data_IF_493172278585
#
_entry.id   IF_493172278585
#
_cell.length_a   1.000
_cell.length_b   1.000
_cell.length_c   1.000
_cell.angle_alpha   90.00
_cell.angle_beta   90.00
_cell.angle_gamma   90.00
#
_symmetry.space_group_name_H-M   'P 1'
#
loop_
_entity.id
_entity.type
_entity.pdbx_description
1 polymer ?
#
# COMPACT_ATOMS: atom_id res chain seq x y z
N UNK A 1 3.48 25.15 -8.37
CA UNK A 1 2.63 24.61 -9.01
C UNK A 1 2.71 24.29 -10.16
N UNK A 2 1.84 23.16 -10.64
CA UNK A 2 1.97 22.17 -11.99
C UNK A 2 2.86 23.02 -13.02
N UNK A 3 2.98 24.09 -13.12
CA UNK A 3 3.63 24.85 -14.07
C UNK A 3 5.39 24.83 -13.73
N UNK A 4 5.40 24.35 -12.81
CA UNK A 4 7.00 24.76 -13.03
C UNK A 4 8.03 23.69 -13.55
N UNK A 5 7.57 22.53 -13.61
CA UNK A 5 8.51 21.64 -14.92
C UNK A 5 7.53 21.64 -15.90
N UNK A 6 7.71 22.41 -16.71
CA UNK A 6 8.10 22.71 -18.10
C UNK A 6 8.85 21.53 -18.65
N UNK A 7 8.35 20.07 -18.34
CA UNK A 7 8.76 18.82 -19.49
C UNK A 7 9.61 19.41 -20.53
N UNK A 8 10.89 19.15 -21.09
CA UNK A 8 11.45 19.25 -22.37
C UNK A 8 11.77 17.86 -22.64
N UNK A 9 10.51 17.47 -23.70
CA UNK A 9 10.98 16.34 -24.20
C UNK A 9 10.56 14.90 -23.76
N UNK A 10 10.22 14.14 -24.42
CA UNK A 10 9.88 12.54 -23.96
C UNK A 10 10.90 11.70 -24.32
N UNK A 11 10.91 11.03 -23.69
CA UNK A 11 12.20 9.96 -24.16
C UNK A 11 12.20 8.56 -25.47
N UNK A 12 12.95 8.58 -26.45
CA UNK A 12 12.74 7.56 -26.84
C UNK A 12 12.43 6.29 -26.29
N UNK A 13 11.39 5.22 -26.91
CA UNK A 13 10.90 4.43 -26.40
C UNK A 13 12.01 3.35 -25.97
N UNK A 14 13.23 3.17 -26.30
CA UNK A 14 14.25 2.35 -25.75
C UNK A 14 14.97 2.64 -24.50
N UNK A 15 14.57 3.59 -24.48
CA UNK A 15 15.48 4.66 -22.99
C UNK A 15 14.42 4.20 -21.74
N UNK A 16 13.24 4.49 -22.32
CA UNK A 16 12.47 4.31 -20.66
C UNK A 16 12.43 3.76 -19.73
N UNK A 17 13.01 2.30 -20.29
CA UNK A 17 13.16 1.70 -19.02
C UNK A 17 14.70 1.45 -18.42
N UNK A 18 15.96 1.94 -18.96
CA UNK A 18 17.30 2.32 -18.31
C UNK A 18 16.98 3.02 -17.36
N UNK A 19 16.24 4.18 -18.15
CA UNK A 19 16.19 5.92 -17.34
C UNK A 19 15.20 5.70 -16.27
N UNK A 20 14.17 4.81 -16.33
CA UNK A 20 13.14 4.64 -15.06
C UNK A 20 13.84 4.02 -13.89
N UNK A 21 15.11 3.21 -14.29
CA UNK A 21 15.91 2.12 -13.23
C UNK A 21 16.89 3.35 -12.36
N UNK A 22 17.18 4.37 -13.38
CA UNK A 22 18.23 5.47 -12.95
C UNK A 22 17.85 5.98 -12.33
N UNK A 23 16.60 6.47 -12.31
CA UNK A 23 15.31 7.71 -12.20
C UNK A 23 15.16 7.19 -10.39
N UNK A 24 14.69 5.72 -10.56
CA UNK A 24 14.50 5.67 -8.71
C UNK A 24 15.75 5.45 -8.14
N UNK A 25 16.69 4.90 -8.78
CA UNK A 25 18.38 5.16 -7.69
C UNK A 25 18.40 6.94 -7.31
N UNK A 26 18.55 8.06 -8.14
CA UNK A 26 18.17 9.31 -7.85
C UNK A 26 17.56 9.58 -6.50
N UNK A 27 16.09 9.63 -7.11
CA UNK A 27 15.05 9.63 -6.33
C UNK A 27 15.09 9.31 -4.37
N UNK A 28 15.45 8.32 -4.33
CA UNK A 28 16.02 7.38 -2.89
C UNK A 28 16.91 8.04 -2.60
N UNK A 29 18.33 8.31 -3.30
CA UNK A 29 19.25 8.91 -2.45
C UNK A 29 18.60 10.48 -2.23
N UNK A 30 17.64 11.33 -2.77
CA UNK A 30 17.70 12.41 -2.37
C UNK A 30 16.42 12.53 -0.83
N UNK A 31 16.02 10.96 -0.66
CA UNK A 31 15.15 10.84 0.41
C UNK A 31 15.93 9.87 1.19
N UNK A 32 16.13 10.48 2.72
CA UNK A 32 16.56 9.91 4.01
C UNK A 32 15.79 8.74 4.75
N UNK A 33 16.14 7.74 5.07
CA UNK A 33 15.67 6.96 5.54
C UNK A 33 14.53 5.66 5.09
N UNK A 34 14.36 5.84 3.58
CA UNK A 34 13.87 5.13 2.75
C UNK A 34 14.76 3.97 2.08
N UNK A 35 13.95 2.70 1.66
CA UNK A 35 14.57 1.49 1.26
C UNK A 35 13.86 1.51 -0.25
N UNK A 36 14.87 1.43 -1.43
CA UNK A 36 13.79 1.07 -2.84
C UNK A 36 13.99 -0.18 -3.21
N UNK A 37 13.01 -0.79 -3.70
CA UNK A 37 12.85 -2.01 -4.68
C UNK A 37 12.13 -1.27 -5.97
N UNK A 38 12.94 -2.44 -7.06
CA UNK A 38 12.41 -1.86 -8.20
C UNK A 38 12.25 -2.78 -9.49
N UNK A 39 11.55 -2.42 -10.42
CA UNK A 39 11.39 -3.71 -11.60
C UNK A 39 11.30 -2.62 -12.79
N UNK A 40 11.30 -3.44 -13.48
CA UNK A 40 11.40 -2.52 -14.92
C UNK A 40 9.97 -1.50 -15.39
N UNK A 41 9.04 -1.58 -14.44
CA UNK A 41 8.11 -1.06 -14.60
C UNK A 41 7.03 -0.33 -13.07
N UNK A 42 7.98 -1.03 -12.01
CA UNK A 42 7.69 -0.02 -10.43
C UNK A 42 8.61 0.20 -9.82
N UNK A 43 8.50 1.31 -9.57
CA UNK A 43 9.70 1.65 -8.00
C UNK A 43 8.76 1.78 -6.85
N UNK A 44 9.08 0.96 -5.59
CA UNK A 44 8.56 1.04 -4.43
C UNK A 44 9.78 1.82 -3.56
N UNK A 45 9.30 2.76 -3.18
CA UNK A 45 10.23 3.44 -2.14
C UNK A 45 9.80 3.18 -0.91
N UNK A 46 10.07 2.75 0.20
CA UNK A 46 9.42 2.15 1.48
C UNK A 46 10.09 2.22 2.68
N UNK A 47 9.70 2.28 3.82
CA UNK A 47 10.47 2.73 5.00
C UNK A 47 9.25 2.16 6.36
N UNK A 48 10.56 1.09 7.35
CA UNK A 48 9.36 0.59 8.42
C UNK A 48 9.40 1.85 9.55
N UNK A 49 8.05 1.82 10.09
CA UNK A 49 8.41 2.87 11.20
C UNK A 49 6.95 2.33 12.66
N UNK A 50 7.51 1.73 14.04
CA UNK A 50 6.45 1.44 14.87
C UNK A 50 5.62 0.00 13.73
N UNK A 51 6.42 -1.27 13.55
CA UNK A 51 5.33 -2.22 12.60
C UNK A 51 4.56 -2.33 11.94
N UNK A 52 5.04 -0.74 11.24
CA UNK A 52 3.92 -0.53 9.44
C UNK A 52 5.07 -0.30 8.81
N UNK A 53 4.85 -0.45 7.69
CA UNK A 53 5.59 -0.16 6.16
C UNK A 53 4.75 0.39 5.33
N UNK A 54 5.29 2.19 5.82
CA UNK A 54 5.33 2.86 4.56
C UNK A 54 5.73 2.90 3.39
N UNK A 55 4.55 3.05 2.15
CA UNK A 55 5.60 2.86 0.72
C UNK A 55 5.10 3.91 0.25
N UNK A 56 5.71 4.42 -1.13
CA UNK A 56 5.39 5.21 -2.26
C UNK A 56 5.37 3.87 -3.23
N UNK A 57 4.76 4.15 -4.35
CA UNK A 57 4.93 3.27 -5.56
C UNK A 57 4.92 4.34 -6.43
N UNK A 58 5.46 4.07 -7.48
CA UNK A 58 6.01 5.21 -8.96
C UNK A 58 5.86 3.74 -9.83
N UNK A 59 4.56 3.87 -10.84
CA UNK A 59 4.38 2.78 -11.37
C UNK A 59 4.43 3.52 -12.68
N UNK A 60 4.54 2.26 -13.93
CA UNK A 60 4.83 2.87 -15.19
C UNK A 60 3.97 1.77 -15.85
N UNK A 61 2.93 2.17 -17.12
CA UNK A 61 2.56 1.30 -18.02
C UNK A 61 3.69 0.88 -19.09
N UNK A 62 3.67 -0.49 -19.65
CA UNK A 62 4.45 -1.26 -20.55
C UNK A 62 4.39 0.08 -21.63
N UNK A 63 6.18 0.47 -21.64
CA UNK A 63 6.44 1.26 -23.18
C UNK A 63 5.37 3.01 -23.10
N UNK A 64 4.58 3.39 -21.79
CA UNK A 64 4.34 4.29 -21.63
C UNK A 64 5.66 5.48 -21.09
N UNK A 65 4.84 6.86 -21.06
CA UNK A 65 6.03 7.63 -20.41
C UNK A 65 5.65 8.28 -19.14
N UNK A 66 4.06 8.04 -18.99
CA UNK A 66 3.41 8.23 -17.71
C UNK A 66 3.76 7.61 -16.46
N UNK A 67 4.08 8.05 -15.19
CA UNK A 67 4.45 7.33 -13.92
C UNK A 67 3.34 7.61 -13.38
N UNK A 68 2.59 6.95 -12.44
CA UNK A 68 1.29 6.99 -11.53
C UNK A 68 2.12 6.90 -10.27
N UNK A 69 1.73 7.62 -9.36
CA UNK A 69 2.25 8.02 -7.77
C UNK A 69 1.19 7.58 -7.20
N UNK A 70 1.39 6.17 -6.03
CA UNK A 70 0.38 5.56 -5.15
C UNK A 70 1.19 5.97 -3.79
N UNK A 71 0.46 5.77 -2.62
CA UNK A 71 1.25 5.44 -1.48
C UNK A 71 0.33 4.68 -0.54
N UNK A 72 0.99 4.01 0.26
CA UNK A 72 0.24 2.70 1.15
C UNK A 72 0.99 2.67 2.38
N UNK A 73 0.07 2.18 3.48
CA UNK A 73 0.36 1.82 5.50
C UNK A 73 0.09 0.56 5.01
N UNK A 74 0.67 -0.23 5.29
CA UNK A 74 0.34 -1.37 5.80
C UNK A 74 1.30 -2.20 7.12
N UNK A 75 1.04 -3.60 8.16
CA UNK A 75 1.69 -3.79 9.26
C UNK A 75 2.73 -4.26 8.34
N UNK A 76 3.70 -4.74 9.21
CA UNK A 76 5.76 -5.26 8.57
C UNK A 76 4.98 -6.93 8.79
N UNK A 77 4.04 -7.01 9.96
CA UNK A 77 3.96 -8.42 10.34
C UNK A 77 2.81 -9.56 9.05
N UNK A 78 2.23 -8.43 8.42
CA UNK A 78 0.85 -8.54 7.62
C UNK A 78 1.11 -9.51 5.96
N UNK A 79 1.56 -10.81 6.62
CA UNK A 79 1.60 -11.81 5.54
C UNK A 79 2.76 -11.82 4.49
N UNK A 80 3.87 -12.14 4.64
CA UNK A 80 4.70 -12.15 3.52
C UNK A 80 4.48 -13.58 2.31
N UNK A 81 3.44 -14.15 2.69
CA UNK A 81 3.35 -15.18 1.59
C UNK A 81 1.76 -15.75 1.30
N UNK A 82 0.47 -14.60 1.36
CA UNK A 82 -0.86 -14.59 1.17
C UNK A 82 -0.93 -13.89 -0.25
N UNK A 83 -1.55 -14.78 -1.33
CA UNK A 83 -1.86 -14.35 -2.04
C UNK A 83 -3.10 -12.97 -2.35
N UNK A 84 -3.89 -12.85 -1.01
CA UNK A 84 -4.90 -11.97 -1.00
C UNK A 84 -4.09 -10.20 -0.35
N UNK A 85 -2.95 -10.47 -0.24
CA UNK A 85 -1.97 -9.30 0.53
C UNK A 85 -1.37 -8.45 -0.35
N UNK A 86 -1.67 -9.06 -2.01
CA UNK A 86 -1.00 -8.07 -2.96
C UNK A 86 -2.03 -7.34 -2.99
N UNK A 87 -3.25 -6.90 -2.24
CA UNK A 87 -4.14 -5.78 -3.05
C UNK A 87 -3.76 -4.90 -2.08
N UNK A 88 -3.20 -4.32 -1.38
CA UNK A 88 -2.92 -3.15 -0.26
C UNK A 88 -2.14 -2.01 -1.25
N UNK A 89 -2.86 -2.17 -2.59
CA UNK A 89 -2.70 -1.09 -3.55
C UNK A 89 -3.98 -0.52 -3.78
N UNK A 90 -4.32 0.16 -2.60
CA UNK A 90 -5.61 1.01 -2.77
C UNK A 90 -5.36 2.00 -1.57
N UNK A 91 -5.26 3.80 -1.59
CA UNK A 91 -4.03 4.37 -0.67
C UNK A 91 -5.52 4.58 0.24
N UNK A 92 -4.69 5.23 1.71
CA UNK A 92 -5.29 5.49 2.35
C UNK A 92 -5.97 7.45 1.95
N UNK A 93 -5.91 7.45 0.75
CA UNK A 93 -5.77 8.91 -0.11
C UNK A 93 -4.63 9.43 -0.99
N UNK A 94 -5.15 9.10 -2.06
CA UNK A 94 -4.07 9.97 -2.67
C UNK A 94 -3.39 10.75 -2.87
N UNK A 95 -2.33 11.20 -2.01
CA UNK A 95 -1.57 12.12 -0.97
C UNK A 95 -1.01 12.83 -1.60
N UNK A 96 -1.43 13.39 -3.18
CA UNK A 96 -0.92 14.51 -3.98
C UNK A 96 -1.98 15.50 -4.56
N UNK A 97 -2.49 16.71 -3.91
CA UNK A 97 -3.69 17.44 -4.68
C UNK A 97 -3.98 16.42 -5.54
N UNK A 98 -5.05 15.50 -5.38
CA UNK A 98 -6.33 14.66 -6.18
C UNK A 98 -5.52 14.55 -7.97
N UNK A 99 -5.98 13.59 -8.38
CA UNK A 99 -6.18 13.32 -10.07
C UNK A 99 -5.44 13.79 -11.25
N UNK A 100 -5.23 15.04 -10.85
CA UNK A 100 -4.58 15.62 -12.17
C UNK A 100 -2.62 15.72 -11.98
N UNK A 101 -2.62 15.49 -11.16
CA UNK A 101 -0.79 15.49 -10.56
C UNK A 101 -0.18 13.87 -10.18
N UNK A 102 -1.69 12.65 -10.61
CA UNK A 102 -0.77 11.42 -9.72
C UNK A 102 0.19 10.94 -11.53
N UNK A 103 0.12 11.64 -12.52
CA UNK A 103 0.55 11.17 -13.67
C UNK A 103 1.85 11.90 -13.98
N UNK A 104 3.01 11.94 -13.99
CA UNK A 104 4.35 12.75 -14.83
C UNK A 104 4.68 11.60 -15.60
N UNK A 105 5.05 12.87 -16.75
CA UNK A 105 5.60 12.33 -18.35
C UNK A 105 7.19 11.54 -17.61
N UNK A 106 7.85 10.56 -18.64
CA UNK A 106 9.06 10.96 -18.02
C UNK A 106 10.14 11.29 -19.25
N UNK A 107 11.59 11.73 -18.72
CA UNK A 107 11.79 13.08 -20.16
C UNK A 107 13.08 13.17 -19.77
N UNK A 108 13.55 13.84 -20.37
CA UNK A 108 15.25 13.74 -20.50
C UNK A 108 15.76 14.66 -19.10
N UNK A 109 15.17 15.39 -18.69
CA UNK A 109 15.30 16.11 -17.37
C UNK A 109 14.87 15.30 -15.94
N UNK A 110 15.30 13.63 -16.02
CA UNK A 110 14.80 13.01 -15.20
C UNK A 110 15.04 13.35 -14.12
N UNK A 111 16.11 14.14 -13.84
CA UNK A 111 17.29 14.59 -12.55
C UNK A 111 15.93 16.02 -11.78
N UNK A 112 15.08 16.79 -12.55
CA UNK A 112 14.77 17.23 -12.20
C UNK A 112 12.93 17.08 -11.59
N UNK A 113 12.50 16.25 -12.13
CA UNK A 113 11.69 15.17 -11.62
C UNK A 113 12.01 14.53 -10.71
N UNK A 114 13.16 13.79 -10.61
CA UNK A 114 13.49 13.47 -9.30
C UNK A 114 12.90 14.56 -8.27
N UNK A 115 13.84 15.38 -8.61
CA UNK A 115 14.04 16.46 -6.92
C UNK A 115 12.82 17.16 -6.41
N UNK A 116 11.93 17.45 -7.78
CA UNK A 116 10.68 17.59 -7.55
C UNK A 116 9.84 16.12 -6.63
N UNK A 117 9.80 15.33 -6.81
CA UNK A 117 9.42 14.06 -6.64
C UNK A 117 9.97 14.43 -5.23
N UNK A 118 11.00 14.15 -4.90
CA UNK A 118 10.88 14.18 -3.43
C UNK A 118 11.04 14.76 -2.53
N UNK A 119 10.98 16.17 -3.27
CA UNK A 119 10.23 17.41 -2.53
C UNK A 119 8.77 17.54 -2.18
N UNK A 120 8.17 16.53 -2.93
CA UNK A 120 6.80 16.64 -3.04
C UNK A 120 6.17 15.26 -1.68
N UNK A 121 7.14 14.51 -1.69
CA UNK A 121 7.11 13.23 -0.98
C UNK A 121 7.87 13.62 0.49
N UNK A 122 8.76 14.17 0.91
CA UNK A 122 9.03 15.09 2.09
C UNK A 122 7.55 16.19 2.74
N UNK A 123 7.39 17.02 2.01
CA UNK A 123 6.16 17.90 2.34
C UNK A 123 4.91 17.46 2.45
N UNK A 124 4.55 16.68 1.93
CA UNK A 124 2.98 16.15 1.53
C UNK A 124 2.62 14.60 2.23
N UNK A 125 3.99 13.56 1.64
CA UNK A 125 3.74 12.27 2.13
C UNK A 125 4.24 11.91 3.45
N UNK A 126 5.45 12.57 3.78
CA UNK A 126 6.46 12.30 4.72
C UNK A 126 4.79 12.79 6.26
N UNK A 127 4.70 14.15 6.00
CA UNK A 127 3.43 14.84 7.37
C UNK A 127 1.81 13.39 7.09
N UNK A 128 1.49 12.97 6.00
CA UNK A 128 0.55 12.06 5.98
C UNK A 128 0.55 10.99 6.86
N UNK A 129 2.30 10.53 6.25
CA UNK A 129 2.57 9.08 7.39
C UNK A 129 2.99 9.30 8.68
N UNK A 130 3.45 10.70 9.15
CA UNK A 130 3.63 10.90 10.65
C UNK A 130 2.34 10.68 11.48
N UNK A 131 1.28 11.15 10.48
CA UNK A 131 0.05 10.95 11.42
C UNK A 131 -0.41 9.87 11.48
N UNK A 132 0.11 8.81 10.58
CA UNK A 132 -0.51 6.94 10.66
C UNK A 132 0.13 6.01 11.02
N UNK A 133 1.56 6.79 11.66
CA UNK A 133 2.69 6.13 12.08
C UNK A 133 2.46 4.87 13.19
N UNK A 134 0.91 4.75 13.83
CA UNK A 134 0.94 3.69 15.20
C UNK A 134 -0.53 3.27 14.73
N UNK A 135 -0.47 1.92 15.77
CA UNK A 135 -2.31 1.35 15.79
C UNK A 135 -2.71 2.50 16.43
N UNK A 136 -2.41 3.33 17.10
CA UNK A 136 -3.27 4.02 18.22
C UNK A 136 -3.56 5.34 17.22
N UNK A 137 -3.28 5.99 16.85
CA UNK A 137 -3.18 7.05 15.54
C UNK A 137 -4.07 6.69 14.51
N UNK A 138 -3.85 5.49 14.14
CA UNK A 138 -4.38 5.06 12.80
C UNK A 138 -6.39 4.56 13.64
N UNK A 139 -6.50 4.56 14.70
CA UNK A 139 -7.52 3.70 15.46
C UNK A 139 -8.39 5.54 15.59
N UNK A 140 -7.52 6.07 16.49
CA UNK A 140 -7.79 7.71 16.94
C UNK A 140 -8.39 8.04 15.09
N UNK A 141 -8.30 8.10 14.31
CA UNK A 141 -8.07 8.71 13.09
C UNK A 141 -8.90 8.05 12.02
N UNK A 142 -9.58 6.83 12.24
CA UNK A 142 -9.94 5.85 11.57
C UNK A 142 -11.22 6.54 10.78
N UNK A 143 -12.30 7.34 10.99
CA UNK A 143 -13.23 7.93 10.20
C UNK A 143 -12.78 8.73 8.89
N UNK A 144 -11.50 9.39 9.02
CA UNK A 144 -9.99 9.89 8.05
C UNK A 144 -10.16 9.35 6.64
N UNK A 145 -9.95 7.78 7.30
CA UNK A 145 -9.46 6.91 6.35
C UNK A 145 -10.52 5.70 6.08
N UNK A 146 -11.78 5.63 6.59
CA UNK A 146 -12.76 4.84 6.78
C UNK A 146 -13.35 4.63 5.19
N UNK A 147 -13.51 3.95 4.29
CA UNK A 147 -13.84 4.14 2.63
C UNK A 147 -15.19 4.48 2.97
N UNK A 148 -15.73 5.76 1.84
CA UNK A 148 -16.75 6.32 2.29
C UNK A 148 -17.35 5.39 0.96
N UNK A 149 -17.17 4.65 -0.15
CA UNK A 149 -17.92 4.42 -0.98
C UNK A 149 -17.29 2.58 -0.26
N UNK A 150 -18.99 1.84 -1.18
CA UNK A 150 -19.58 0.73 -0.71
C UNK A 150 -18.78 0.34 -2.29
N UNK A 151 -17.93 0.23 -3.03
CA UNK A 151 -16.85 -0.52 -3.38
C UNK A 151 -16.18 -1.39 -3.00
N UNK A 152 -15.59 -2.43 -3.56
CA UNK A 152 -14.55 -3.32 -3.19
C UNK A 152 -13.50 -2.56 -2.73
N UNK A 153 -12.59 -3.65 -2.46
CA UNK A 153 -11.18 -4.01 -2.45
C UNK A 153 -10.79 -3.35 -0.65
N UNK A 154 -9.74 -3.82 -0.50
CA UNK A 154 -9.02 -4.45 0.85
C UNK A 154 -8.92 -2.96 1.54
N UNK A 155 -9.81 -2.18 2.07
CA UNK A 155 -9.97 -1.11 2.87
C UNK A 155 -10.22 -1.11 4.04
N UNK A 156 -10.73 -2.19 4.84
CA UNK A 156 -10.90 -2.42 6.14
C UNK A 156 -9.66 -3.18 6.65
N UNK A 157 -8.71 -3.99 6.07
CA UNK A 157 -7.49 -4.73 6.60
C UNK A 157 -6.41 -4.04 7.59
N UNK A 158 -5.89 -2.90 7.40
CA UNK A 158 -5.14 -2.18 8.49
C UNK A 158 -6.02 -1.79 9.64
N UNK A 159 -7.55 -1.61 9.40
CA UNK A 159 -8.31 -1.00 10.37
C UNK A 159 -8.36 -2.30 11.68
N UNK A 160 -9.00 -3.01 10.96
CA UNK A 160 -8.89 -4.75 11.18
C UNK A 160 -7.47 -4.74 12.64
N UNK A 161 -6.75 -4.99 11.50
CA UNK A 161 -5.20 -4.89 12.26
C UNK A 161 -4.87 -3.82 13.62
N UNK A 162 -5.16 -2.76 13.27
CA UNK A 162 -5.28 -1.20 14.28
C UNK A 162 -6.25 -1.71 15.35
N UNK A 163 -7.54 -2.46 14.97
CA UNK A 163 -8.46 -2.62 16.00
C UNK A 163 -7.86 -3.93 17.35
N UNK A 164 -7.32 -5.16 16.29
CA UNK A 164 -6.81 -6.08 16.82
C UNK A 164 -5.51 -5.61 17.98
N UNK A 165 -4.40 -4.74 17.14
CA UNK A 165 -3.49 -4.22 18.32
C UNK A 165 -3.94 -3.17 19.57
N UNK A 166 -4.88 -2.37 18.91
CA UNK A 166 -5.25 -1.89 20.46
C UNK A 166 -6.12 -2.49 21.10
N UNK A 167 -6.27 -3.78 20.94
CA UNK A 167 -7.51 -4.56 21.46
C UNK A 167 -9.41 -3.86 21.87
N UNK A 168 -9.25 -3.22 20.17
CA UNK A 168 -10.30 -2.42 20.59
C UNK A 168 -11.53 -3.20 20.00
N UNK A 169 -12.66 -4.16 21.03
CA UNK A 169 -13.22 -5.35 20.08
C UNK A 169 -14.81 -4.61 19.55
N UNK A 170 -15.29 -3.62 19.91
CA UNK A 170 -16.24 -3.25 19.38
C UNK A 170 -15.81 -2.91 17.60
N UNK A 171 -14.81 -1.87 17.55
CA UNK A 171 -14.46 -2.17 16.29
C UNK A 171 -14.01 -2.97 15.21
N UNK A 172 -13.13 -3.84 16.25
CA UNK A 172 -12.44 -5.10 15.42
C UNK A 172 -14.03 -5.77 14.88
N UNK A 173 -15.17 -5.98 15.48
CA UNK A 173 -16.32 -6.92 15.18
C UNK A 173 -17.04 -5.89 14.05
N UNK A 174 -17.10 -4.19 14.06
CA UNK A 174 -17.30 -3.63 13.25
C UNK A 174 -16.90 -3.94 11.81
N UNK A 175 -15.70 -3.80 11.54
CA UNK A 175 -14.84 -4.13 10.29
C UNK A 175 -14.79 -5.49 9.94
N UNK A 176 -14.84 -6.50 10.97
CA UNK A 176 -14.63 -7.51 10.41
C UNK A 176 -16.59 -7.92 9.59
N UNK A 177 -17.71 -7.72 10.24
CA UNK A 177 -18.47 -7.65 9.75
C UNK A 177 -19.00 -7.19 8.62
N UNK A 178 -18.11 -6.06 8.01
CA UNK A 178 -18.24 -5.30 6.92
C UNK A 178 -17.90 -5.89 5.66
N UNK A 179 -16.55 -6.43 6.36
CA UNK A 179 -15.30 -6.81 5.07
C UNK A 179 -15.95 -8.40 5.15
N UNK A 180 -16.85 -9.01 6.05
CA UNK A 180 -17.61 -10.39 5.52
C UNK A 180 -18.81 -10.45 4.85
N UNK A 181 -19.72 -9.35 4.68
CA UNK A 181 -21.05 -9.29 4.42
C UNK A 181 -21.02 -8.60 3.14
N UNK A 182 -19.32 -8.62 1.99
CA UNK A 182 -19.18 -8.88 0.98
C UNK A 182 -18.87 -10.15 0.34
N UNK A 183 -19.34 -10.49 -1.20
CA UNK A 183 -18.65 -11.91 -1.45
C UNK A 183 -17.20 -11.60 -1.63
N UNK A 184 -16.56 -13.00 -1.48
CA UNK A 184 -14.92 -12.73 -1.84
C UNK A 184 -14.87 -12.65 -3.17
N UNK A 185 -14.38 -11.88 -3.49
CA UNK A 185 -13.81 -11.67 -5.02
C UNK A 185 -13.27 -12.87 -5.61
N UNK A 186 -14.11 -12.79 -7.05
CA UNK A 186 -13.60 -14.22 -8.00
C UNK A 186 -12.33 -13.59 -8.12
N UNK A 187 -11.36 -14.88 -7.91
CA UNK A 187 -10.16 -14.24 -8.42
C UNK A 187 -9.77 -14.89 -9.96
N UNK A 188 -8.83 -13.76 -10.40
CA UNK A 188 -8.55 -13.38 -12.06
C UNK A 188 -8.08 -15.06 -12.39
N UNK A 189 -8.53 -15.39 -13.73
CA UNK A 189 -7.39 -16.40 -14.20
C UNK A 189 -5.83 -16.35 -14.42
N UNK A 190 -5.75 -15.62 -14.19
CA UNK A 190 -4.26 -15.25 -14.46
C UNK A 190 -3.67 -15.32 -13.01
N UNK A 191 -4.38 -15.41 -11.90
CA UNK A 191 -4.04 -15.25 -10.20
C UNK A 191 -4.33 -16.65 -10.18
N UNK A 192 -5.07 -17.56 -10.75
CA UNK A 192 -5.30 -18.69 -10.68
C UNK A 192 -4.24 -19.56 -11.00
N UNK A 193 -3.46 -19.17 -12.06
CA UNK A 193 -2.15 -20.00 -12.71
C UNK A 193 -0.29 -19.83 -11.80
N UNK A 194 -0.68 -19.68 -10.48
CA UNK A 194 0.63 -19.74 -9.83
C UNK A 194 0.38 -20.53 -8.92
N UNK A 195 0.44 -22.00 -9.22
CA UNK A 195 0.23 -23.19 -8.26
C UNK A 195 1.62 -23.07 -6.94
N UNK A 196 1.64 -22.55 -5.70
CA UNK A 196 2.38 -23.06 -4.84
C UNK A 196 1.45 -23.33 -3.87
N UNK A 197 1.27 -25.05 -3.26
CA UNK A 197 0.57 -25.13 -2.23
C UNK A 197 0.10 -24.75 -0.91
N UNK A 198 -0.07 -23.74 -0.77
CA UNK A 198 -1.03 -23.31 0.38
C UNK A 198 -1.96 -22.26 0.56
N UNK A 199 -3.03 -22.00 -0.49
CA UNK A 199 -4.12 -20.75 -0.16
C UNK A 199 -4.64 -20.99 0.77
N UNK A 200 -5.03 -19.69 1.64
CA UNK A 200 -5.58 -19.93 2.59
C UNK A 200 -7.13 -19.26 2.61
N UNK A 201 -7.98 -20.00 2.81
CA UNK A 201 -9.29 -19.99 2.75
C UNK A 201 -9.43 -18.79 3.49
N UNK A 202 -9.69 -17.58 2.95
CA UNK A 202 -9.90 -16.10 3.22
C UNK A 202 -11.20 -16.31 4.12
N UNK A 203 -12.13 -16.68 3.91
CA UNK A 203 -13.63 -16.94 4.56
C UNK A 203 -13.46 -17.24 5.37
N UNK A 204 -12.66 -18.69 6.16
CA UNK A 204 -12.77 -19.24 6.91
C UNK A 204 -11.60 -18.82 7.82
N UNK A 205 -10.46 -18.24 7.33
CA UNK A 205 -9.59 -17.60 8.25
C UNK A 205 -10.38 -16.38 8.91
N UNK A 206 -11.43 -15.33 8.23
CA UNK A 206 -12.33 -14.60 8.91
C UNK A 206 -13.15 -14.72 9.75
N UNK A 207 -13.97 -16.14 9.58
CA UNK A 207 -15.04 -16.82 9.94
C UNK A 207 -13.94 -17.00 11.90
N UNK A 208 -13.00 -17.29 11.84
CA UNK A 208 -12.22 -17.84 12.90
C UNK A 208 -11.66 -16.68 13.69
N UNK A 209 -11.15 -15.49 13.09
CA UNK A 209 -10.89 -14.46 13.69
C UNK A 209 -12.26 -13.92 14.38
N UNK A 210 -13.44 -13.79 13.77
CA UNK A 210 -14.73 -13.08 14.04
C UNK A 210 -15.45 -14.24 15.04
N UNK A 211 -15.24 -15.25 15.50
CA UNK A 211 -15.50 -15.91 16.73
C UNK A 211 -15.11 -15.59 17.91
N UNK A 212 -13.34 -15.42 17.95
CA UNK A 212 -12.44 -15.53 18.71
C UNK A 212 -12.92 -13.56 18.94
N UNK A 213 -12.89 -12.71 18.18
CA UNK A 213 -13.46 -11.34 18.57
C UNK A 213 -14.53 -11.39 19.15
N UNK A 214 -15.98 -12.19 19.21
CA UNK A 214 -17.16 -12.06 20.00
C UNK A 214 -16.66 -12.27 21.43
N UNK A 215 -16.00 -12.63 21.61
CA UNK A 215 -15.35 -13.02 22.87
C UNK A 215 -14.18 -12.55 23.24
N UNK A 216 -13.49 -11.71 22.71
CA UNK A 216 -12.29 -10.83 23.04
C UNK A 216 -11.12 -11.32 23.27
N UNK A 217 -10.96 -12.51 22.87
CA UNK A 217 -10.01 -13.51 22.82
C UNK A 217 -8.95 -13.11 21.73
N UNK A 218 -8.41 -12.01 22.08
CA UNK A 218 -6.61 -11.43 21.06
C UNK A 218 -5.85 -12.77 21.32
N UNK A 219 -5.47 -13.21 22.03
CA UNK A 219 -4.55 -14.20 22.28
C UNK A 219 -4.80 -15.22 20.89
N UNK A 220 -6.06 -15.90 21.16
CA UNK A 220 -6.67 -16.83 19.73
C UNK A 220 -6.34 -15.64 18.29
N UNK A 221 -6.71 -14.93 18.49
CA UNK A 221 -6.63 -14.20 17.64
C UNK A 221 -4.93 -13.92 17.07
N UNK A 222 -4.12 -13.83 17.85
CA UNK A 222 -2.72 -13.26 17.43
C UNK A 222 -2.21 -14.83 17.23
N UNK A 223 -2.25 -15.76 17.89
CA UNK A 223 -2.15 -17.23 17.09
C UNK A 223 -2.72 -17.71 15.48
N UNK A 224 -3.22 -17.47 15.69
CA UNK A 224 -4.35 -17.45 14.11
C UNK A 224 -3.39 -16.65 12.98
N UNK A 225 -3.01 -15.51 13.43
CA UNK A 225 -2.32 -15.07 12.16
C UNK A 225 -0.97 -15.12 12.51
N UNK A 226 -0.63 -15.62 13.35
CA UNK A 226 0.78 -16.07 13.35
C UNK A 226 1.20 -17.57 12.83
N UNK A 227 0.31 -18.12 12.39
CA UNK A 227 0.01 -19.44 11.89
C UNK A 227 -0.26 -19.18 10.61
N UNK A 228 -0.72 -18.58 10.06
CA UNK A 228 -1.07 -18.48 9.08
C UNK A 228 0.55 -17.60 8.25
N UNK A 229 1.15 -16.56 9.08
CA UNK A 229 2.26 -15.98 8.62
C UNK A 229 3.68 -16.63 8.61
N UNK A 230 3.87 -17.73 9.41
CA UNK A 230 4.73 -18.35 9.49
C UNK A 230 4.89 -19.86 8.58
N UNK A 231 3.64 -19.78 8.33
CA UNK A 231 3.98 -21.55 6.72
C UNK A 231 5.58 -20.80 6.12
N UNK A 232 6.81 -21.27 6.28
CA UNK A 232 8.00 -21.22 5.42
C UNK A 232 7.55 -22.42 4.26
#
# INVERSE_FOLDING_TARGET
MWEDLKVYKQLDKADINPTFKKFGNTLISLLDGYSIDQTASLIKLFRQVNQLEQAVFIEKDKGSYNLKVKTSIKPVDFYRGHKFTMLNIVPLGDIMNNHRRTSYPLTQEWNDLALYLATRIKTEIEHYFQKYNSYDKIIDRRKEIEPKDFGLDNKYELLIYAAIKTKKKELLNQYLDKKMSRPVMGITQSEYLKPDNQEIDEKSFLDRLKSFALTGDFINIEKEIAAVGGQN
#
